data_IF_424153473148
#
_entry.id   IF_424153473148
#
_cell.length_a   1.000
_cell.length_b   1.000
_cell.length_c   1.000
_cell.angle_alpha   90.00
_cell.angle_beta   90.00
_cell.angle_gamma   90.00
#
_symmetry.space_group_name_H-M   'P 1'
#
loop_
_entity.id
_entity.type
_entity.pdbx_description
1 polymer ?
#
# COMPACT_ATOMS: atom_id res chain seq x y z
N UNK A 1 -9.88 -6.52 -11.10
CA UNK A 1 -8.64 -5.07 -11.31
C UNK A 1 -8.12 -5.29 -12.67
N UNK A 2 -7.48 -6.49 -13.13
CA UNK A 2 -6.84 -6.36 -14.34
C UNK A 2 -7.77 -5.81 -15.38
N UNK A 3 -7.68 -5.35 -16.05
CA UNK A 3 -8.55 -4.34 -17.50
C UNK A 3 -8.07 -5.32 -18.97
N UNK A 4 -9.23 -5.67 -19.57
CA UNK A 4 -8.06 -6.18 -21.12
C UNK A 4 -7.55 -6.09 -21.56
N UNK A 5 -7.54 -4.62 -21.50
CA UNK A 5 -6.32 -3.83 -22.61
C UNK A 5 -4.84 -4.09 -21.86
N UNK A 6 -4.89 -3.99 -20.66
CA UNK A 6 -3.64 -4.48 -20.05
C UNK A 6 -3.31 -5.79 -19.95
N UNK A 7 -3.99 -6.96 -20.15
CA UNK A 7 -3.92 -7.86 -20.84
C UNK A 7 -3.46 -8.36 -21.71
N UNK A 8 -3.88 -7.71 -23.00
CA UNK A 8 -3.20 -7.49 -24.38
C UNK A 8 -1.93 -7.60 -24.55
N UNK A 9 -1.56 -5.98 -23.88
CA UNK A 9 -0.46 -5.32 -23.55
C UNK A 9 0.72 -6.15 -22.86
N UNK A 10 0.26 -7.01 -21.94
CA UNK A 10 0.77 -8.18 -21.45
C UNK A 10 0.99 -9.37 -22.47
N UNK A 11 0.30 -9.80 -23.17
CA UNK A 11 0.31 -10.54 -24.13
C UNK A 11 1.07 -10.23 -25.35
N UNK A 12 1.05 -9.02 -26.47
CA UNK A 12 1.72 -8.42 -26.82
C UNK A 12 2.92 -7.97 -26.83
N UNK A 13 3.34 -7.71 -24.95
CA UNK A 13 5.13 -7.81 -25.11
C UNK A 13 5.37 -9.03 -24.97
N UNK A 14 5.22 -10.26 -23.99
CA UNK A 14 5.51 -11.55 -24.24
C UNK A 14 5.55 -12.32 -25.53
N UNK A 15 4.90 -12.07 -26.69
CA UNK A 15 5.16 -12.63 -28.29
C UNK A 15 5.94 -11.87 -28.60
N UNK A 16 6.34 -10.91 -28.73
CA UNK A 16 7.62 -9.75 -28.95
C UNK A 16 8.82 -10.27 -28.67
N UNK A 17 8.81 -9.96 -27.02
CA UNK A 17 9.94 -10.93 -26.82
C UNK A 17 10.36 -12.04 -26.63
N UNK A 18 9.43 -12.89 -26.89
CA UNK A 18 9.67 -14.46 -26.70
C UNK A 18 9.61 -14.78 -28.45
N UNK A 19 9.54 -14.08 -29.74
CA UNK A 19 9.49 -14.20 -31.04
C UNK A 19 8.31 -15.33 -31.10
N UNK A 20 7.14 -15.44 -30.04
CA UNK A 20 5.95 -16.32 -30.86
C UNK A 20 4.56 -16.04 -30.45
N UNK A 21 3.76 -16.04 -31.47
CA UNK A 21 2.51 -15.51 -31.81
C UNK A 21 1.79 -16.07 -31.28
N UNK A 22 1.60 -16.89 -30.53
CA UNK A 22 0.93 -17.66 -29.41
C UNK A 22 0.39 -16.52 -28.36
N UNK A 23 -0.81 -16.42 -27.55
CA UNK A 23 -0.80 -16.05 -26.64
C UNK A 23 0.27 -16.17 -25.31
N UNK A 24 0.59 -14.60 -24.82
CA UNK A 24 1.37 -14.57 -23.97
C UNK A 24 2.79 -15.01 -24.21
N UNK A 25 3.21 -15.51 -25.79
CA UNK A 25 4.41 -16.05 -26.26
C UNK A 25 4.68 -17.13 -25.50
N UNK A 26 3.61 -17.66 -25.47
CA UNK A 26 3.19 -19.46 -25.28
C UNK A 26 3.98 -19.67 -23.67
N UNK A 27 4.13 -18.70 -22.73
CA UNK A 27 3.92 -18.91 -21.31
C UNK A 27 2.70 -19.62 -20.80
N UNK A 28 3.38 -20.36 -19.71
CA UNK A 28 2.26 -21.25 -18.97
C UNK A 28 2.27 -20.07 -18.12
N UNK A 29 0.72 -19.14 -18.53
CA UNK A 29 0.04 -18.04 -17.57
C UNK A 29 -0.69 -19.20 -16.30
N UNK A 30 -0.65 -18.55 -15.59
CA UNK A 30 -1.38 -18.73 -14.16
C UNK A 30 -2.11 -17.34 -13.50
N UNK A 31 -3.64 -17.38 -13.88
CA UNK A 31 -4.35 -16.00 -13.24
C UNK A 31 -4.77 -16.46 -12.07
N UNK A 32 -4.78 -15.80 -11.01
CA UNK A 32 -5.55 -15.89 -9.32
C UNK A 32 -6.12 -14.87 -9.27
N UNK A 33 -7.59 -14.62 -8.73
CA UNK A 33 -8.15 -13.47 -8.50
C UNK A 33 -9.77 -14.24 -8.18
N UNK A 34 -10.25 -12.82 -7.64
CA UNK A 34 -11.94 -13.13 -8.06
C UNK A 34 -12.47 -12.33 -8.59
N UNK A 35 -13.41 -12.02 -9.61
CA UNK A 35 -14.31 -11.55 -10.05
C UNK A 35 -15.49 -10.96 -9.26
N UNK A 36 -15.70 -11.58 -7.70
CA UNK A 36 -16.92 -10.82 -6.90
C UNK A 36 -16.29 -9.93 -5.76
N UNK A 37 -14.45 -9.10 -6.66
CA UNK A 37 -14.26 -8.36 -5.97
C UNK A 37 -14.26 -7.32 -6.79
N UNK A 38 -13.69 -6.32 -6.37
CA UNK A 38 -13.24 -5.17 -7.16
C UNK A 38 -12.69 -4.94 -8.75
N UNK A 39 -13.45 -4.99 -9.21
CA UNK A 39 -13.25 -4.35 -11.17
C UNK A 39 -12.18 -3.67 -11.32
N UNK A 40 -11.74 -3.61 -12.81
CA UNK A 40 -11.09 -2.64 -13.21
C UNK A 40 -11.00 -0.76 -12.58
N UNK A 41 -10.48 -0.25 -12.22
CA UNK A 41 -10.43 1.30 -12.09
C UNK A 41 -10.87 1.59 -13.58
N UNK A 42 -11.82 2.45 -13.37
CA UNK A 42 -11.85 3.35 -14.39
C UNK A 42 -12.28 5.02 -14.03
N UNK A 43 -12.32 5.73 -15.17
CA UNK A 43 -12.84 6.98 -15.19
C UNK A 43 -14.41 6.64 -15.13
N UNK A 44 -14.71 8.01 -14.77
CA UNK A 44 -16.07 8.11 -14.64
C UNK A 44 -16.69 8.29 -16.38
N UNK A 45 -17.94 7.27 -16.21
CA UNK A 45 -18.71 7.49 -17.36
C UNK A 45 -18.13 5.69 -18.74
N UNK A 46 -17.31 5.87 -18.08
CA UNK A 46 -16.25 4.69 -19.47
C UNK A 46 -16.36 3.21 -18.80
N UNK A 47 -17.24 2.57 -20.01
CA UNK A 47 -17.39 0.89 -19.34
C UNK A 47 -16.44 0.06 -18.98
N UNK A 48 -16.46 -0.73 -18.00
CA UNK A 48 -15.57 -1.73 -17.13
C UNK A 48 -14.66 -2.39 -18.04
N UNK A 49 -13.66 -2.46 -18.14
CA UNK A 49 -12.94 -2.81 -19.23
C UNK A 49 -12.24 -4.38 -18.58
N UNK A 50 -13.25 -5.41 -18.42
CA UNK A 50 -13.08 -6.75 -18.22
C UNK A 50 -12.51 -7.63 -18.93
N UNK A 51 -11.58 -8.43 -18.28
CA UNK A 51 -10.84 -9.29 -19.10
C UNK A 51 -10.93 -10.17 -20.34
N UNK A 52 -12.74 -10.32 -20.10
CA UNK A 52 -13.15 -11.46 -20.70
C UNK A 52 -13.79 -10.78 -22.61
N UNK A 53 -13.76 -9.49 -22.10
CA UNK A 53 -13.82 -8.55 -23.75
C UNK A 53 -12.21 -8.43 -24.37
N UNK A 54 -11.12 -9.25 -23.88
CA UNK A 54 -9.83 -8.94 -24.65
C UNK A 54 -10.19 -9.88 -25.91
N UNK A 55 -9.70 -10.07 -26.67
CA UNK A 55 -9.03 -10.62 -28.14
C UNK A 55 -8.62 -11.48 -27.62
N UNK A 56 -7.21 -11.81 -26.71
CA UNK A 56 -6.86 -12.73 -26.22
C UNK A 56 -7.31 -13.62 -25.79
N UNK A 57 -8.61 -13.46 -24.96
CA UNK A 57 -9.60 -14.12 -23.88
C UNK A 57 -9.96 -15.47 -25.16
N UNK A 58 -10.30 -15.22 -26.51
CA UNK A 58 -11.20 -15.97 -27.10
C UNK A 58 -9.77 -16.94 -27.72
N UNK A 59 -8.68 -17.11 -27.49
CA UNK A 59 -7.90 -18.01 -28.07
C UNK A 59 -7.07 -18.81 -26.79
N UNK A 60 -7.76 -18.07 -25.21
CA UNK A 60 -7.34 -18.76 -23.77
C UNK A 60 -8.15 -19.72 -23.78
N UNK A 61 -7.70 -21.31 -23.66
CA UNK A 61 -7.82 -22.54 -23.49
C UNK A 61 -7.85 -22.23 -21.72
N UNK A 62 -8.77 -21.49 -21.22
CA UNK A 62 -8.96 -21.37 -19.64
C UNK A 62 -8.79 -22.64 -18.66
N UNK A 63 -7.87 -23.81 -18.34
CA UNK A 63 -8.71 -24.65 -16.96
C UNK A 63 -8.98 -23.75 -16.12
N UNK A 64 -9.98 -23.96 -15.46
CA UNK A 64 -10.77 -23.09 -14.17
C UNK A 64 -10.57 -23.96 -12.81
N UNK A 65 -10.14 -23.68 -11.48
CA UNK A 65 -10.38 -24.12 -10.37
C UNK A 65 -10.39 -23.28 -10.01
N UNK A 66 -11.96 -23.57 -9.18
CA UNK A 66 -12.85 -22.81 -8.32
C UNK A 66 -11.87 -23.54 -6.24
N UNK A 67 -11.49 -22.38 -5.61
CA UNK A 67 -11.42 -22.79 -4.36
C UNK A 67 -12.53 -22.36 -3.53
N UNK A 68 -12.84 -23.62 -3.07
CA UNK A 68 -14.34 -23.74 -1.63
C UNK A 68 -14.21 -23.24 -0.88
N UNK A 69 -13.06 -23.79 0.04
CA UNK A 69 -12.49 -23.70 1.59
C UNK A 69 -11.78 -22.45 2.03
N UNK A 70 -12.50 -21.03 2.55
CA UNK A 70 -11.82 -20.13 3.14
C UNK A 70 -10.90 -20.62 4.35
N UNK A 71 -9.77 -20.02 4.23
CA UNK A 71 -8.86 -20.13 5.53
C UNK A 71 -8.76 -18.93 6.36
N UNK A 72 -9.33 -17.92 6.16
CA UNK A 72 -9.38 -16.75 6.66
C UNK A 72 -10.05 -17.04 8.09
N UNK A 73 -11.33 -16.71 7.47
CA UNK A 73 -12.25 -17.48 8.43
C UNK A 73 -12.82 -18.14 9.07
N UNK A 74 -11.66 -19.76 9.09
CA UNK A 74 -12.32 -20.75 8.93
C UNK A 74 -12.62 -20.97 10.28
N UNK A 75 -12.81 -20.68 11.53
CA UNK A 75 -13.03 -20.94 12.82
C UNK A 75 -14.60 -19.78 13.33
N UNK A 76 -14.59 -19.12 12.41
CA UNK A 76 -16.02 -18.49 12.51
C UNK A 76 -17.37 -18.57 11.59
N UNK A 77 -17.95 -19.65 11.52
CA UNK A 77 -18.83 -20.23 10.93
C UNK A 77 -20.38 -19.11 10.33
N UNK A 78 -20.41 -18.11 11.03
CA UNK A 78 -21.09 -16.98 11.07
C UNK A 78 -21.20 -15.96 10.29
N UNK A 79 -19.55 -15.64 10.42
CA UNK A 79 -18.70 -14.40 9.34
C UNK A 79 -18.48 -15.43 8.35
N UNK A 80 -18.31 -16.55 8.29
CA UNK A 80 -18.28 -16.79 6.88
C UNK A 80 -19.52 -17.14 6.18
N UNK A 81 -20.69 -17.43 6.54
CA UNK A 81 -21.76 -17.03 6.09
C UNK A 81 -22.46 -15.58 5.50
N UNK A 82 -22.14 -14.95 6.56
CA UNK A 82 -22.45 -13.25 6.63
C UNK A 82 -21.52 -13.24 5.44
N UNK A 83 -20.17 -13.26 4.85
CA UNK A 83 -19.39 -12.81 3.70
C UNK A 83 -19.68 -13.80 2.30
N UNK A 84 -20.18 -14.75 2.43
CA UNK A 84 -20.76 -15.50 1.43
C UNK A 84 -22.28 -14.70 1.04
N UNK A 85 -23.06 -14.24 2.01
CA UNK A 85 -24.18 -13.47 1.47
C UNK A 85 -23.69 -12.13 1.05
N UNK A 86 -22.98 -11.78 1.46
CA UNK A 86 -22.27 -10.10 0.66
C UNK A 86 -21.90 -10.41 -0.29
N UNK A 87 -21.27 -11.55 -1.44
CA UNK A 87 -20.67 -11.87 -2.16
C UNK A 87 -21.99 -11.78 -3.30
N UNK A 88 -22.95 -12.50 -2.73
CA UNK A 88 -24.39 -13.13 -3.86
C UNK A 88 -25.21 -12.17 -3.22
N UNK A 89 -25.10 -11.20 -2.56
CA UNK A 89 -26.01 -10.42 -2.07
C UNK A 89 -27.27 -10.28 -2.86
N UNK A 90 -28.53 -10.02 -2.86
CA UNK A 90 -29.94 -10.56 -3.59
C UNK A 90 -30.93 -9.84 -2.53
N UNK A 91 -31.16 -8.42 -3.24
CA UNK A 91 -32.37 -7.43 -2.38
C UNK A 91 -33.17 -7.79 -2.51
N UNK A 92 -33.63 -8.89 -3.36
CA UNK A 92 -35.49 -9.55 -3.15
C UNK A 92 -34.93 -10.91 -2.15
N UNK A 93 -34.30 -11.35 -1.66
CA UNK A 93 -34.29 -12.47 -0.52
C UNK A 93 -34.13 -11.71 1.05
N UNK A 94 -35.23 -12.11 1.30
CA UNK A 94 -35.91 -11.97 2.81
C UNK A 94 -34.61 -12.29 3.55
N UNK A 95 -34.06 -13.41 3.92
CA UNK A 95 -32.96 -13.73 4.37
C UNK A 95 -31.79 -13.33 3.96
N UNK A 96 -31.44 -12.87 2.77
CA UNK A 96 -30.04 -11.92 2.67
C UNK A 96 -30.12 -10.46 3.58
N UNK A 97 -31.34 -9.96 3.32
CA UNK A 97 -31.76 -8.91 4.27
C UNK A 97 -31.33 -9.24 5.94
N UNK A 98 -32.05 -9.81 5.95
CA UNK A 98 -32.14 -10.46 7.68
C UNK A 98 -30.51 -10.92 8.71
N UNK A 99 -30.03 -11.51 7.81
CA UNK A 99 -28.61 -11.83 8.07
C UNK A 99 -27.62 -10.68 8.30
N UNK A 100 -27.55 -9.97 6.69
CA UNK A 100 -27.27 -9.11 6.82
C UNK A 100 -27.53 -7.69 8.02
N UNK A 101 -29.10 -7.51 8.33
CA UNK A 101 -29.08 -6.81 9.33
C UNK A 101 -28.97 -7.16 10.77
N UNK A 102 -29.07 -8.17 11.35
CA UNK A 102 -28.36 -9.08 12.04
C UNK A 102 -26.90 -8.82 12.36
N UNK A 103 -26.19 -9.14 11.19
CA UNK A 103 -24.76 -9.24 11.17
C UNK A 103 -24.15 -7.39 11.71
N UNK A 104 -24.55 -6.71 11.15
CA UNK A 104 -24.76 -4.87 11.48
C UNK A 104 -24.87 -4.34 12.62
N UNK A 105 -25.97 -5.20 13.15
CA UNK A 105 -26.70 -4.44 14.59
C UNK A 105 -25.87 -5.14 15.31
N UNK A 106 -25.32 -6.41 15.23
CA UNK A 106 -24.49 -6.74 16.66
C UNK A 106 -23.20 -6.26 16.38
N UNK A 107 -22.63 -5.81 15.17
CA UNK A 107 -21.17 -5.42 15.49
C UNK A 107 -20.85 -3.66 15.06
N UNK A 108 -21.96 -2.79 15.36
CA UNK A 108 -21.74 -1.51 15.42
C UNK A 108 -20.82 -1.13 15.75
N UNK A 109 -20.24 -0.08 15.41
CA UNK A 109 -18.75 0.63 16.24
C UNK A 109 -19.26 1.57 17.31
N UNK A 110 -18.70 1.43 18.10
CA UNK A 110 -18.80 2.44 19.15
C UNK A 110 -18.13 3.79 19.62
N UNK A 111 -18.49 4.84 19.30
CA UNK A 111 -17.95 6.12 19.30
C UNK A 111 -17.32 6.54 20.46
N UNK A 112 -17.52 5.41 21.41
CA UNK A 112 -16.48 5.69 22.41
C UNK A 112 -14.75 4.77 22.66
N UNK A 113 -14.95 3.90 21.71
CA UNK A 113 -13.76 3.30 21.54
C UNK A 113 -12.90 4.27 20.91
N UNK A 114 -11.50 4.18 21.30
CA UNK A 114 -10.53 4.87 20.87
C UNK A 114 -10.28 4.50 19.12
N UNK A 115 -10.74 5.56 18.06
CA UNK A 115 -10.66 5.12 16.45
C UNK A 115 -9.28 4.49 16.18
N UNK A 116 -8.05 4.93 16.88
CA UNK A 116 -6.97 4.02 16.52
C UNK A 116 -6.78 3.21 16.54
N UNK A 117 -7.29 2.57 17.70
CA UNK A 117 -7.89 1.12 17.33
C UNK A 117 -8.36 -0.44 16.15
N UNK A 118 -8.97 0.84 16.05
CA UNK A 118 -9.84 0.23 14.01
C UNK A 118 -9.02 0.39 12.67
N UNK A 119 -9.43 -0.55 12.28
CA UNK A 119 -8.95 -0.16 10.72
C UNK A 119 -10.39 0.37 10.32
N UNK A 120 -10.35 1.49 9.52
CA UNK A 120 -11.50 2.16 8.86
C UNK A 120 -11.42 2.11 7.55
N UNK A 121 -12.46 1.65 6.47
CA UNK A 121 -12.46 0.98 5.66
C UNK A 121 -13.40 2.63 4.52
N UNK A 122 -13.08 3.01 3.86
CA UNK A 122 -13.80 4.01 3.23
C UNK A 122 -13.71 3.66 1.34
N UNK A 123 -14.71 4.28 0.60
CA UNK A 123 -14.86 4.02 -0.33
C UNK A 123 -13.93 5.00 -1.34
N UNK A 124 -13.43 6.15 -0.47
CA UNK A 124 -12.60 7.64 -1.33
C UNK A 124 -11.61 7.75 -0.19
N UNK A 125 -10.44 7.90 -1.20
CA UNK A 125 -9.01 8.09 -0.02
C UNK A 125 -9.25 9.43 0.42
N UNK A 126 -10.04 10.32 0.03
CA UNK A 126 -9.94 12.03 0.76
C UNK A 126 -10.88 11.61 1.81
N UNK A 127 -11.88 10.89 2.11
CA UNK A 127 -12.32 10.39 3.36
C UNK A 127 -11.38 9.48 4.59
N UNK A 128 -10.43 8.90 3.76
CA UNK A 128 -9.77 7.89 4.42
C UNK A 128 -8.70 9.04 4.81
N UNK A 129 -8.07 9.96 4.60
CA UNK A 129 -7.16 10.83 4.51
C UNK A 129 -7.98 12.20 5.44
N UNK A 130 -8.84 12.31 5.50
CA UNK A 130 -10.18 13.33 6.57
C UNK A 130 -9.68 12.27 8.15
N UNK A 131 -10.30 11.23 8.08
CA UNK A 131 -9.97 10.45 9.15
C UNK A 131 -8.67 9.77 10.14
N UNK A 132 -7.57 10.26 8.95
CA UNK A 132 -6.24 9.81 9.55
C UNK A 132 -5.87 11.33 10.34
N UNK A 133 -6.21 11.94 9.34
CA UNK A 133 -5.91 13.48 9.94
C UNK A 133 -6.60 13.86 10.89
N UNK A 134 -7.80 13.83 11.26
CA UNK A 134 -8.66 13.74 12.55
C UNK A 134 -7.88 13.09 13.79
N UNK A 135 -7.61 11.96 13.45
CA UNK A 135 -7.28 11.08 14.31
C UNK A 135 -5.71 11.70 14.39
N UNK A 136 -5.07 12.24 13.59
CA UNK A 136 -3.33 12.09 14.35
C UNK A 136 -3.57 13.93 14.94
N UNK A 137 -4.47 14.43 15.17
CA UNK A 137 -4.58 15.85 15.70
C UNK A 137 -5.52 15.91 17.03
N UNK A 138 -5.96 14.56 17.37
CA UNK A 138 -6.63 14.15 18.93
C UNK A 138 -4.87 13.71 19.44
N UNK A 139 -4.15 13.50 18.88
CA UNK A 139 -2.68 13.37 19.86
C UNK A 139 -2.44 14.46 19.93
N UNK A 140 -2.35 15.10 21.80
CA UNK A 140 -1.17 15.72 22.27
C UNK A 140 0.14 15.91 22.00
N UNK A 141 0.97 15.06 21.77
CA UNK A 141 2.25 14.89 21.45
C UNK A 141 2.88 15.62 20.26
N UNK A 142 4.29 15.76 20.53
CA UNK A 142 4.92 16.57 19.29
C UNK A 142 4.49 15.94 17.59
N UNK A 143 4.64 16.74 16.87
CA UNK A 143 4.48 16.80 15.58
C UNK A 143 5.96 16.59 14.65
N UNK A 144 6.35 15.26 14.47
CA UNK A 144 7.49 15.25 13.34
C UNK A 144 7.04 15.29 11.81
N UNK A 145 7.86 16.16 11.10
CA UNK A 145 7.27 16.10 9.91
C UNK A 145 8.86 15.38 9.27
N UNK A 146 8.93 14.62 8.29
CA UNK A 146 9.48 13.96 7.72
C UNK A 146 9.03 14.72 5.99
N UNK A 147 9.59 15.21 5.28
CA UNK A 147 9.95 15.51 3.85
C UNK A 147 10.40 13.91 3.12
N UNK A 148 10.09 13.72 2.39
CA UNK A 148 10.55 12.93 1.05
C UNK A 148 11.88 13.47 0.15
N UNK A 149 12.76 12.43 -0.13
CA UNK A 149 14.13 12.70 -0.85
C UNK A 149 13.97 11.98 -1.92
N UNK A 150 13.46 12.37 -3.34
CA UNK A 150 13.49 11.80 -4.73
C UNK A 150 14.69 12.66 -5.06
N UNK A 151 15.24 11.91 -5.82
CA UNK A 151 16.42 11.48 -6.15
C UNK A 151 16.18 11.50 -8.06
N UNK A 152 15.58 12.69 -8.51
CA UNK A 152 15.36 12.25 -9.53
C UNK A 152 15.99 13.40 -10.72
N UNK A 153 17.44 12.84 -10.68
CA UNK A 153 18.98 14.03 -11.60
C UNK A 153 18.60 15.43 -11.33
N UNK A 154 17.78 16.57 -10.26
CA UNK A 154 18.11 17.69 -10.15
C UNK A 154 17.03 18.08 -8.99
N UNK A 155 16.63 19.23 -8.98
CA UNK A 155 15.49 19.31 -7.89
C UNK A 155 14.21 19.35 -8.18
N UNK A 156 13.32 18.72 -8.13
CA UNK A 156 12.05 17.82 -8.47
C UNK A 156 11.13 18.92 -8.25
N UNK A 157 10.27 19.53 -8.79
CA UNK A 157 9.36 20.03 -9.13
C UNK A 157 7.77 19.27 -8.45
N UNK A 158 7.32 20.21 -7.78
CA UNK A 158 5.96 19.67 -7.28
C UNK A 158 5.20 18.71 -8.12
N UNK A 159 4.90 18.89 -9.31
CA UNK A 159 3.69 18.59 -10.33
C UNK A 159 5.14 16.74 -10.26
N UNK A 160 6.38 16.54 -10.33
CA UNK A 160 7.35 15.54 -10.52
C UNK A 160 7.54 15.13 -8.93
N UNK A 161 7.31 15.55 -7.80
CA UNK A 161 6.71 14.76 -6.48
C UNK A 161 5.47 14.32 -6.31
N UNK A 162 4.62 14.85 -6.78
CA UNK A 162 2.85 14.46 -6.68
C UNK A 162 2.73 12.95 -7.43
N UNK A 163 3.28 13.24 -9.24
CA UNK A 163 3.77 12.06 -9.95
C UNK A 163 4.76 10.77 -9.41
N UNK A 164 5.56 11.04 -8.92
CA UNK A 164 6.00 10.23 -7.81
C UNK A 164 5.52 9.70 -6.89
N UNK A 165 4.51 10.21 -5.79
CA UNK A 165 3.46 9.92 -4.92
C UNK A 165 2.58 9.18 -5.76
N UNK A 166 1.88 9.17 -6.32
CA UNK A 166 0.95 8.41 -7.21
C UNK A 166 1.55 7.35 -7.63
N UNK A 167 3.08 7.14 -8.47
CA UNK A 167 3.78 6.17 -8.68
C UNK A 167 4.22 4.74 -7.70
N UNK A 168 4.45 5.45 -6.61
CA UNK A 168 4.96 4.50 -5.53
C UNK A 168 3.96 4.04 -4.32
N UNK A 169 2.83 5.05 -4.43
CA UNK A 169 2.27 5.42 -2.83
C UNK A 169 2.53 5.45 -1.75
N UNK A 170 4.37 6.53 -1.46
CA UNK A 170 5.14 6.39 -0.83
C UNK A 170 4.52 8.21 -0.64
N UNK A 171 4.32 8.85 0.56
CA UNK A 171 3.71 10.33 0.38
C UNK A 171 4.93 10.75 0.97
N UNK A 172 4.74 12.48 0.03
CA UNK A 172 5.64 13.21 -0.05
C UNK A 172 6.00 13.96 1.25
N UNK A 173 5.23 14.06 1.80
CA UNK A 173 5.56 14.16 3.36
C UNK A 173 4.66 13.57 4.51
N UNK A 174 5.27 12.84 5.29
CA UNK A 174 4.85 11.98 6.63
C UNK A 174 4.83 12.47 7.74
N UNK A 175 3.81 12.85 8.26
CA UNK A 175 3.24 13.77 9.42
C UNK A 175 3.16 12.22 10.79
N UNK A 176 4.13 12.49 12.15
CA UNK A 176 4.09 11.03 12.79
C UNK A 176 3.70 12.47 14.30
N UNK A 177 3.32 11.42 15.06
CA UNK A 177 3.17 11.73 16.48
C UNK A 177 3.72 10.66 17.29
N UNK A 178 4.08 10.52 18.18
CA UNK A 178 4.00 9.13 19.14
C UNK A 178 2.92 9.41 19.58
N UNK A 179 2.28 7.98 19.39
CA UNK A 179 1.03 7.45 19.61
C UNK A 179 -0.11 7.14 18.70
N UNK A 180 0.46 7.52 17.42
CA UNK A 180 -0.25 7.37 15.49
C UNK A 180 -0.23 6.32 15.28
N UNK A 181 -1.59 5.76 15.27
CA UNK A 181 -1.45 4.46 14.29
C UNK A 181 -0.71 4.58 13.19
N UNK A 182 -0.33 3.35 12.51
CA UNK A 182 0.59 3.60 11.25
C UNK A 182 0.62 2.18 10.93
N UNK A 183 0.10 2.01 9.14
CA UNK A 183 0.69 0.76 8.74
C UNK A 183 1.88 0.71 7.75
N UNK A 184 2.80 -0.37 7.99
CA UNK A 184 3.79 -0.76 6.93
C UNK A 184 3.15 -0.74 5.07
N UNK A 185 3.58 -0.61 4.77
CA UNK A 185 3.35 -0.23 3.28
C UNK A 185 4.67 -1.27 2.22
N UNK A 186 6.28 -1.86 2.74
CA UNK A 186 6.89 -2.82 2.20
C UNK A 186 6.87 -4.01 3.31
N UNK A 187 7.56 -4.95 2.55
CA UNK A 187 7.95 -6.40 3.21
C UNK A 187 9.22 -5.91 4.10
N UNK A 188 9.28 -5.60 5.34
CA UNK A 188 10.43 -5.65 5.72
C UNK A 188 11.25 -6.49 6.44
N UNK A 189 10.11 -7.39 7.00
CA UNK A 189 10.85 -8.76 8.06
C UNK A 189 9.77 -10.06 7.51
N UNK A 190 9.47 -11.04 6.41
CA UNK A 190 8.94 -11.74 6.34
C UNK A 190 8.73 -12.84 7.80
N UNK A 191 9.93 -13.35 7.69
CA UNK A 191 9.83 -14.38 9.28
C UNK A 191 9.11 -13.77 10.31
N UNK A 192 9.79 -12.45 11.15
CA UNK A 192 8.66 -12.37 11.82
C UNK A 192 7.60 -11.69 11.59
N UNK A 193 7.34 -11.72 10.36
CA UNK A 193 5.57 -10.82 10.01
C UNK A 193 5.58 -9.09 9.68
N UNK A 194 6.79 -8.65 9.80
CA UNK A 194 6.38 -7.47 9.70
C UNK A 194 6.76 -7.14 8.05
N UNK A 195 5.70 -7.10 7.35
CA UNK A 195 5.09 -7.26 6.32
C UNK A 195 4.27 -6.49 5.56
N UNK A 196 4.03 -6.01 4.15
CA UNK A 196 3.07 -4.76 3.92
C UNK A 196 1.52 -5.32 4.25
N UNK A 197 0.90 -4.11 4.87
CA UNK A 197 -0.05 -4.39 6.06
C UNK A 197 -0.22 -4.44 7.06
N UNK A 198 1.12 -4.93 7.73
CA UNK A 198 1.23 -4.58 8.95
C UNK A 198 0.80 -3.37 9.66
N UNK A 199 0.30 -3.60 10.68
CA UNK A 199 -0.29 -2.31 11.75
C UNK A 199 0.54 -2.35 13.29
N UNK A 200 0.72 -0.89 13.14
CA UNK A 200 1.53 -0.78 14.25
C UNK A 200 1.13 1.04 15.25
N UNK A 201 1.82 1.07 16.17
CA UNK A 201 1.92 2.24 16.86
C UNK A 201 3.37 2.84 16.73
N UNK A 202 3.34 4.21 16.63
CA UNK A 202 4.72 4.54 16.58
C UNK A 202 4.72 5.23 18.36
N UNK A 203 5.37 4.46 18.71
CA UNK A 203 6.16 4.60 20.12
C UNK A 203 7.06 5.36 20.53
N UNK A 204 8.24 5.56 19.51
CA UNK A 204 8.95 6.68 20.08
C UNK A 204 9.42 7.20 18.39
N UNK A 205 10.24 8.86 18.68
CA UNK A 205 10.65 9.66 17.89
C UNK A 205 11.53 10.80 18.82
N UNK A 206 12.98 9.90 17.84
CA UNK A 206 14.02 10.97 18.71
C UNK A 206 14.43 11.78 17.19
N UNK A 207 14.64 13.12 17.14
CA UNK A 207 15.24 13.75 16.67
C UNK A 207 16.63 14.67 16.55
N UNK A 208 17.93 14.69 15.63
CA UNK A 208 18.83 15.85 16.63
C UNK A 208 20.33 14.85 15.74
N UNK A 209 21.20 14.99 16.46
CA UNK A 209 22.45 14.87 15.58
C UNK A 209 23.08 13.44 16.55
N UNK A 210 22.33 12.22 16.17
CA UNK A 210 22.56 10.88 16.74
C UNK A 210 23.64 10.43 16.22
N UNK A 211 24.75 10.91 15.72
CA UNK A 211 25.86 9.92 15.05
C UNK A 211 25.86 10.12 13.40
N UNK A 212 25.62 9.05 12.83
CA UNK A 212 25.03 9.26 11.56
C UNK A 212 23.50 9.67 10.82
N UNK A 213 22.67 9.19 12.14
CA UNK A 213 21.59 9.22 11.93
C UNK A 213 21.03 10.98 12.35
N UNK A 214 19.75 12.13 11.39
CA UNK A 214 19.51 12.68 12.06
C UNK A 214 18.23 12.14 12.79
N UNK A 215 17.67 11.42 12.28
CA UNK A 215 16.24 10.97 13.18
C UNK A 215 15.83 9.48 13.53
N UNK A 216 15.17 9.01 14.18
CA UNK A 216 14.98 7.20 14.56
C UNK A 216 12.89 7.39 14.87
N UNK A 217 12.68 6.80 14.18
CA UNK A 217 11.02 6.23 14.57
C UNK A 217 10.85 4.98 15.04
N UNK A 218 10.62 4.62 16.14
CA UNK A 218 10.41 3.59 16.71
C UNK A 218 8.66 3.10 16.65
N UNK A 219 8.34 1.67 15.71
CA UNK A 219 6.96 1.36 15.47
C UNK A 219 6.77 0.05 16.53
N UNK A 220 5.85 0.05 17.48
CA UNK A 220 5.28 -1.57 17.97
C UNK A 220 4.05 -2.03 17.29
N UNK A 221 4.58 -3.08 16.48
CA UNK A 221 3.63 -3.28 15.70
C UNK A 221 2.72 -4.30 16.72
N UNK A 222 1.64 -4.69 15.44
CA UNK A 222 0.18 -5.67 16.84
C UNK A 222 0.49 -6.87 17.12
N UNK A 223 1.25 -7.68 16.18
CA UNK A 223 2.29 -9.16 16.28
C UNK A 223 3.12 -9.15 17.16
N UNK A 224 3.44 -7.93 17.70
CA UNK A 224 4.49 -8.01 19.20
C UNK A 224 5.44 -7.24 18.73
N UNK A 225 5.92 -7.42 17.84
CA UNK A 225 7.01 -7.11 16.93
C UNK A 225 7.90 -5.51 17.03
N UNK A 226 8.91 -5.29 17.26
CA UNK A 226 9.17 -3.52 17.14
C UNK A 226 10.52 -3.36 15.67
N UNK A 227 10.03 -2.28 15.37
CA UNK A 227 11.05 -1.95 14.46
C UNK A 227 11.71 -0.24 14.59
N UNK A 228 12.65 -0.35 13.98
CA UNK A 228 13.46 1.20 14.25
C UNK A 228 13.48 1.78 12.15
N UNK A 229 13.01 2.72 12.07
CA UNK A 229 13.80 3.03 11.03
C UNK A 229 14.36 4.28 10.86
N UNK A 230 15.74 4.70 10.78
CA UNK A 230 16.73 6.18 11.08
C UNK A 230 16.69 6.56 9.68
N UNK A 231 16.99 7.79 9.80
CA UNK A 231 16.93 8.80 8.59
C UNK A 231 18.70 9.39 9.08
N UNK A 232 19.54 9.49 7.34
CA UNK A 232 20.64 9.43 7.72
C UNK A 232 21.04 10.72 7.22
N UNK A 233 22.31 11.31 7.93
CA UNK A 233 22.75 12.80 7.90
C UNK A 233 23.74 13.29 6.49
N UNK A 234 24.15 11.94 5.60
CA UNK A 234 24.73 11.89 4.05
C UNK A 234 24.12 10.64 3.81
N UNK A 235 23.22 10.97 2.47
CA UNK A 235 23.23 9.76 1.79
C UNK A 235 21.81 8.57 2.45
N UNK A 236 20.72 9.23 3.09
CA UNK A 236 19.37 9.07 2.67
C UNK A 236 19.19 7.48 2.93
N UNK A 237 20.14 5.84 3.71
CA UNK A 237 19.86 5.04 3.62
C UNK A 237 19.45 4.91 5.38
N UNK A 238 17.74 4.32 4.95
CA UNK A 238 16.89 3.58 5.84
C UNK A 238 17.47 2.27 6.28
N UNK A 239 18.41 2.51 7.44
CA UNK A 239 18.97 1.67 8.02
C UNK A 239 17.98 0.66 9.18
N UNK A 240 16.98 -0.72 8.28
CA UNK A 240 16.65 -0.94 9.44
C UNK A 240 16.63 -1.58 10.47
N UNK A 241 16.92 -1.05 11.69
CA UNK A 241 17.73 -1.45 12.36
C UNK A 241 16.99 -2.92 13.08
N UNK A 242 17.10 -3.78 13.18
CA UNK A 242 16.53 -5.06 13.51
C UNK A 242 16.78 -5.16 15.42
N UNK A 243 15.39 -5.42 16.07
CA UNK A 243 15.34 -5.38 17.42
C UNK A 243 15.75 -6.97 18.12
N UNK A 244 16.51 -7.72 17.44
CA UNK A 244 17.62 -8.44 17.94
C UNK A 244 18.64 -7.95 19.05
N UNK A 245 18.52 -6.89 18.92
CA UNK A 245 19.75 -6.20 19.73
C UNK A 245 19.54 -4.44 20.27
N UNK A 246 18.39 -4.94 20.84
CA UNK A 246 18.42 -3.39 22.20
C UNK A 246 19.04 -3.53 23.17
N UNK A 247 19.85 -4.50 23.40
CA UNK A 247 20.56 -4.72 24.83
C UNK A 247 21.96 -4.63 24.27
N UNK A 248 22.29 -5.06 22.20
CA UNK A 248 23.50 -4.74 22.02
C UNK A 248 24.00 -3.04 21.75
N UNK A 249 22.51 -2.45 21.32
CA UNK A 249 22.61 -0.95 20.92
C UNK A 249 22.68 -0.22 22.29
N UNK A 250 22.25 -1.02 23.18
CA UNK A 250 22.15 0.02 24.85
C UNK A 250 23.82 -0.50 25.34
N UNK A 251 24.23 -1.54 25.15
CA UNK A 251 25.77 -1.80 25.33
C UNK A 251 27.01 -1.12 24.49
N UNK A 252 26.82 -1.00 23.22
CA UNK A 252 27.32 0.03 22.16
C UNK A 252 27.17 1.37 22.78
N UNK A 253 26.63 1.99 22.88
CA UNK A 253 26.25 3.41 23.67
C UNK A 253 26.80 3.40 25.25
N UNK A 254 26.89 2.77 25.65
CA UNK A 254 27.15 2.51 27.34
C UNK A 254 28.96 2.35 27.29
N UNK A 255 29.32 1.84 25.88
CA UNK A 255 30.86 1.57 25.73
C UNK A 255 31.18 3.00 24.81
N UNK A 256 31.79 3.67 25.79
CA UNK A 256 31.71 5.26 24.98
C UNK A 256 32.69 5.07 23.83
N UNK A 257 33.00 5.93 22.62
CA UNK A 257 33.92 5.80 21.47
C UNK A 257 35.00 6.09 21.73
N UNK A 258 36.43 5.02 21.18
CA UNK A 258 37.59 5.94 21.36
C UNK A 258 38.49 5.27 19.85
N UNK A 259 38.26 6.51 18.99
CA UNK A 259 39.69 6.63 17.88
C UNK A 259 39.56 5.96 16.74
N UNK A 260 39.48 6.27 15.71
CA UNK A 260 39.41 6.05 13.84
C UNK A 260 40.99 5.08 13.98
N UNK A 261 41.04 4.07 13.06
CA UNK A 261 41.55 3.54 12.03
C UNK A 261 43.53 2.89 11.90
N UNK A 262 44.40 2.75 11.53
CA UNK A 262 43.62 1.41 10.26
C UNK A 262 43.88 0.43 9.87
N UNK A 263 43.48 -0.68 8.71
CA UNK A 263 43.74 -1.88 8.14
C UNK A 263 43.70 -2.93 8.49
N UNK A 264 43.31 -3.37 6.90
CA UNK A 264 43.39 -5.24 6.58
C UNK A 264 42.38 -6.44 7.20
N UNK A 265 41.61 -6.51 6.11
CA UNK A 265 41.61 -6.99 4.97
C UNK A 265 40.66 -8.31 4.87
N UNK A 266 39.16 -7.82 4.20
CA UNK A 266 38.89 -9.06 3.84
C UNK A 266 38.04 -8.45 2.38
N UNK A 267 37.88 -9.35 1.30
CA UNK A 267 37.56 -9.50 0.09
C UNK A 267 35.85 -9.41 -0.01
N UNK A 268 35.18 -7.72 -0.43
CA UNK A 268 33.97 -8.22 -0.86
C UNK A 268 33.68 -8.62 -2.44
N UNK A 269 33.19 -9.72 -2.50
CA UNK A 269 32.51 -10.18 -4.15
C UNK A 269 32.00 -9.10 -4.67
N UNK A 270 32.12 -8.16 -5.09
CA UNK A 270 31.32 -7.28 -6.08
C UNK A 270 30.94 -8.08 -6.81
N UNK A 271 28.95 -8.34 -7.00
CA UNK A 271 28.69 -8.73 -7.99
C UNK A 271 28.62 -7.56 -9.17
N UNK A 272 29.25 -7.63 -10.18
CA UNK A 272 29.40 -6.85 -11.15
C UNK A 272 28.17 -6.74 -11.96
N UNK A 273 27.19 -5.33 -11.90
CA UNK A 273 26.15 -5.12 -12.80
C UNK A 273 26.54 -3.78 -13.42
N UNK A 274 27.47 -3.80 -14.41
CA UNK A 274 27.34 -2.95 -15.57
C UNK A 274 26.68 -3.43 -16.64
N UNK A 275 26.11 -2.86 -17.76
CA UNK A 275 25.82 -2.80 -19.13
C UNK A 275 23.72 -2.85 -19.03
N UNK A 276 22.67 -2.49 -18.93
CA UNK A 276 21.92 -2.17 -19.19
C UNK A 276 21.63 -0.75 -20.00
N UNK A 277 22.42 0.07 -20.73
CA UNK A 277 22.15 1.59 -21.27
C UNK A 277 20.79 0.89 -22.05
N UNK A 278 19.44 1.13 -21.62
CA UNK A 278 18.46 1.21 -23.07
C UNK A 278 18.66 2.98 -23.07
N UNK A 279 18.76 2.97 -24.26
CA UNK A 279 18.42 4.29 -25.37
C UNK A 279 16.55 4.67 -24.96
N UNK A 280 16.13 5.43 -24.30
CA UNK A 280 14.97 6.34 -23.92
C UNK A 280 15.02 7.07 -25.39
N UNK A 281 14.12 6.33 -26.13
CA UNK A 281 13.45 7.67 -27.18
C UNK A 281 12.36 8.68 -27.05
N UNK A 282 12.23 9.28 -26.51
CA UNK A 282 11.30 10.41 -26.50
C UNK A 282 10.27 10.60 -27.78
N UNK A 283 8.73 10.34 -26.91
CA UNK A 283 7.58 10.43 -28.29
C UNK A 283 7.79 11.94 -28.44
N UNK A 284 8.04 12.63 -29.36
CA UNK A 284 7.79 13.73 -29.95
C UNK A 284 6.50 13.92 -30.47
N UNK A 285 5.52 14.46 -29.58
CA UNK A 285 4.36 15.00 -29.91
C UNK A 285 4.09 15.22 -28.35
N UNK A 286 3.96 16.65 -27.97
CA UNK A 286 3.03 17.21 -26.59
C UNK A 286 2.22 18.04 -28.11
N UNK A 287 0.85 17.40 -28.31
CA UNK A 287 0.10 18.33 -28.11
C UNK A 287 -1.75 17.41 -27.93
N UNK A 288 -2.28 18.70 -27.49
CA UNK A 288 -3.69 18.34 -26.83
C UNK A 288 -4.52 17.04 -25.78
N UNK A 289 -4.39 17.54 -24.16
CA UNK A 289 -5.97 17.35 -23.59
C UNK A 289 -5.57 18.46 -22.43
N UNK A 290 -5.98 19.35 -22.91
CA UNK A 290 -6.48 20.86 -21.64
C UNK A 290 -7.68 20.27 -21.68
N UNK A 291 -8.16 20.09 -20.90
CA UNK A 291 -10.15 20.38 -20.56
C UNK A 291 -10.37 20.55 -19.36
N UNK A 292 -11.04 21.36 -19.14
CA UNK A 292 -11.22 22.33 -17.67
C UNK A 292 -11.86 21.36 -16.64
N UNK A 293 -11.69 21.69 -15.41
CA UNK A 293 -12.19 21.75 -14.25
C UNK A 293 -13.71 22.42 -14.24
N UNK A 294 -14.89 21.91 -14.31
CA UNK A 294 -16.22 22.07 -13.82
C UNK A 294 -16.57 21.61 -12.69
N UNK A 295 -16.33 22.62 -11.60
CA UNK A 295 -17.25 22.17 -9.78
C UNK A 295 -18.71 22.23 -10.41
N UNK A 296 -19.36 21.42 -9.95
CA UNK A 296 -20.37 21.22 -9.12
C UNK A 296 -20.75 20.75 -7.82
N UNK A 297 -21.32 21.31 -6.80
CA UNK A 297 -20.96 21.12 -5.58
C UNK A 297 -23.15 20.64 -5.48
N UNK A 298 -22.90 19.02 -5.27
CA UNK A 298 -24.41 19.00 -4.98
C UNK A 298 -24.46 18.10 -3.38
N UNK A 299 -24.87 19.29 -2.71
CA UNK A 299 -25.51 18.90 -1.41
C UNK A 299 -26.63 18.09 -1.35
N UNK A 300 -26.85 16.87 -0.52
CA UNK A 300 -27.93 15.94 -0.21
C UNK A 300 -28.18 16.65 1.19
N UNK A 301 -28.77 17.40 1.46
CA UNK A 301 -29.76 17.43 2.85
C UNK A 301 -30.97 16.52 2.71
N UNK A 302 -30.52 15.67 4.27
CA UNK A 302 -32.00 14.98 4.37
C UNK A 302 -32.24 15.60 5.68
N UNK A 303 -33.04 16.15 5.25
CA UNK A 303 -33.84 17.10 6.68
C UNK A 303 -35.27 16.05 6.80
N UNK A 304 -34.99 15.47 8.13
CA UNK A 304 -35.92 14.54 8.78
C UNK A 304 -37.76 15.11 8.08
N UNK A 305 -38.62 14.16 8.40
CA UNK A 305 -39.88 14.36 8.32
C UNK A 305 -40.84 13.28 8.95
N UNK A 306 -40.99 13.25 9.75
CA UNK A 306 -41.89 12.13 10.89
C UNK A 306 -43.63 12.44 10.29
N UNK A 307 -44.14 11.30 9.99
CA UNK A 307 -45.45 10.82 10.06
C UNK A 307 -45.53 9.66 9.46
#
# INVERSE_FOLDING_TARGET
MISYFLLEVVSQALRHALNDSNPFGNCTVLFFGDFGQLGPVVRENTPIPYIWDAATTDYLDLFRIDLQQSIRQKDDAKFMTFLNILREYDDNSIEHREILNQFLWAHQWKHEDDPRQYHFLFSRTTKTEEMNIQCLQQIHNQEFVFDAIDNLGGVSTEAQKRQTELQTGLPTRLRLRVGCRVMCICNIYYEAGVVNGSLGFVTHIQQGNLGTLDSIVQVGFDNGQRSFAGLGVEDSVLEHIDIRREDQWKAEKRQGIPGRHPQQGVQNNVYDNALLEEHFIEPENEDEFLLEFIDDDIILDISDDDD
#
